data_IF_982047179301
#
_entry.id   IF_982047179301
#
_cell.length_a   1.000
_cell.length_b   1.000
_cell.length_c   1.000
_cell.angle_alpha   90.00
_cell.angle_beta   90.00
_cell.angle_gamma   90.00
#
_symmetry.space_group_name_H-M   'P 1'
#
loop_
_entity.id
_entity.type
_entity.pdbx_description
1 polymer ?
#
# COMPACT_ATOMS: atom_id res chain seq x y z
N UNK A 1 -2.45 -10.27 1.63
CA UNK A 1 -1.66 -10.19 0.51
C UNK A 1 -1.93 -8.70 0.10
N UNK A 2 -1.34 -8.12 -0.40
CA UNK A 2 -1.37 -6.69 -1.01
C UNK A 2 -2.37 -6.57 -2.34
N UNK A 3 -3.23 -5.96 -2.00
CA UNK A 3 -4.32 -5.48 -3.69
C UNK A 3 -3.92 -4.56 -4.40
N UNK A 4 -3.58 -5.03 -5.56
CA UNK A 4 -3.12 -4.09 -6.78
C UNK A 4 -4.05 -3.06 -6.46
N UNK A 5 -3.44 -1.66 -7.49
CA UNK A 5 -3.97 -0.52 -7.47
C UNK A 5 -5.75 -0.79 -8.33
N UNK A 6 -5.68 -0.91 -9.09
CA UNK A 6 -6.96 -1.41 -9.94
C UNK A 6 -8.25 -1.90 -9.26
N UNK A 7 -7.68 -2.88 -8.17
CA UNK A 7 -8.79 -3.42 -7.23
C UNK A 7 -9.12 -2.90 -6.37
N UNK A 8 -8.31 -1.52 -6.06
CA UNK A 8 -8.83 -0.91 -4.84
C UNK A 8 -10.02 0.39 -5.42
N UNK A 9 -9.69 0.56 -6.52
CA UNK A 9 -10.60 1.22 -7.59
C UNK A 9 -11.84 0.47 -7.60
N UNK A 10 -11.91 -1.18 -7.80
CA UNK A 10 -13.08 -1.84 -7.77
C UNK A 10 -13.81 -1.66 -7.00
N UNK A 11 -13.14 -1.68 -5.34
CA UNK A 11 -14.16 -1.99 -4.24
C UNK A 11 -14.67 -0.42 -4.24
N UNK A 12 -14.30 0.45 -4.83
CA UNK A 12 -14.92 1.96 -4.67
C UNK A 12 -15.84 1.74 -5.60
N UNK A 13 -15.55 1.41 -7.06
CA UNK A 13 -16.82 1.46 -8.26
C UNK A 13 -18.02 0.89 -7.66
N UNK A 14 -17.83 -0.75 -7.24
CA UNK A 14 -18.87 -1.90 -6.88
C UNK A 14 -19.54 -0.95 -5.77
N UNK A 15 -18.98 -0.43 -4.41
CA UNK A 15 -19.51 0.22 -3.61
C UNK A 15 -20.61 1.49 -3.50
N UNK A 16 -19.45 2.45 -4.18
CA UNK A 16 -20.10 3.90 -3.89
C UNK A 16 -20.22 5.14 -4.83
N UNK A 17 -19.90 4.29 -6.01
CA UNK A 17 -19.84 4.83 -7.40
C UNK A 17 -21.18 5.19 -7.94
N UNK A 18 -21.52 6.13 -8.38
CA UNK A 18 -22.74 6.38 -8.89
C UNK A 18 -23.37 5.67 -10.02
N UNK A 19 -22.26 5.14 -11.01
CA UNK A 19 -22.18 3.91 -11.98
C UNK A 19 -22.48 3.10 -11.49
N UNK A 20 -21.98 2.36 -10.29
CA UNK A 20 -21.81 1.21 -9.93
C UNK A 20 -22.94 0.89 -9.33
N UNK A 21 -23.12 -0.64 -9.10
CA UNK A 21 -24.04 -1.55 -8.79
C UNK A 21 -24.15 -1.28 -7.21
N UNK A 22 -23.71 -0.65 -6.80
CA UNK A 22 -23.99 -0.20 -4.66
C UNK A 22 -24.02 -1.35 -4.02
N UNK A 23 -23.07 -2.49 -4.16
CA UNK A 23 -23.08 -3.85 -3.36
C UNK A 23 -22.53 -3.22 -2.10
N UNK A 24 -23.26 -4.40 -1.55
CA UNK A 24 -22.91 -4.60 0.16
C UNK A 24 -21.49 -5.10 0.29
N UNK A 25 -20.88 -4.44 1.46
CA UNK A 25 -19.39 -4.63 1.63
C UNK A 25 -18.98 -6.42 1.43
N UNK A 26 -20.29 -7.14 2.10
CA UNK A 26 -19.75 -8.71 1.80
C UNK A 26 -19.76 -9.27 0.72
N UNK A 27 -20.62 -8.72 -0.28
CA UNK A 27 -20.56 -8.77 -1.98
C UNK A 27 -19.47 -8.49 -2.25
N UNK A 28 -19.03 -7.12 -2.09
CA UNK A 28 -17.65 -6.47 -2.73
C UNK A 28 -16.65 -7.17 -2.57
N UNK A 29 -16.44 -7.89 -1.25
CA UNK A 29 -15.17 -8.73 -0.47
C UNK A 29 -15.28 -10.02 -0.95
N UNK A 30 -16.09 -10.89 -1.88
CA UNK A 30 -16.54 -11.74 -2.56
C UNK A 30 -15.98 -11.54 -3.89
N UNK A 31 -16.62 -10.48 -4.70
CA UNK A 31 -16.28 -10.32 -5.65
C UNK A 31 -14.63 -9.90 -6.01
N UNK A 32 -14.22 -8.71 -5.41
CA UNK A 32 -12.69 -9.00 -5.04
C UNK A 32 -11.55 -9.75 -4.45
N UNK A 33 -12.89 -10.71 -3.93
CA UNK A 33 -11.65 -12.02 -3.33
C UNK A 33 -10.70 -11.69 -1.92
N UNK A 34 -11.47 -10.34 -1.28
CA UNK A 34 -10.59 -9.75 -0.01
C UNK A 34 -11.17 -9.81 1.15
N UNK A 35 -10.64 -9.48 2.05
CA UNK A 35 -11.38 -9.72 3.41
C UNK A 35 -12.41 -8.51 3.52
N UNK A 36 -13.65 -8.21 4.10
CA UNK A 36 -14.50 -7.55 4.18
C UNK A 36 -13.55 -6.14 5.31
N UNK A 37 -12.69 -6.29 6.16
CA UNK A 37 -11.86 -5.30 7.15
C UNK A 37 -11.17 -4.54 5.84
N UNK A 38 -10.50 -5.29 4.94
CA UNK A 38 -9.54 -4.33 3.73
C UNK A 38 -10.51 -3.63 3.00
N UNK A 39 -12.00 -4.17 2.19
CA UNK A 39 -13.33 -3.37 1.77
C UNK A 39 -13.11 -2.04 2.80
N UNK A 40 -13.51 -2.12 4.14
CA UNK A 40 -14.01 -0.97 4.93
C UNK A 40 -12.79 -0.15 4.65
N UNK A 41 -11.14 -0.81 5.18
CA UNK A 41 -10.28 0.29 5.17
C UNK A 41 -10.05 1.08 4.03
N UNK A 42 -9.95 0.61 2.74
CA UNK A 42 -10.13 1.03 1.69
C UNK A 42 -11.23 2.30 1.29
N UNK A 43 -12.44 1.91 1.54
CA UNK A 43 -13.61 2.67 1.13
C UNK A 43 -13.11 4.42 2.50
N UNK A 44 -12.81 3.74 4.01
CA UNK A 44 -12.75 4.99 4.57
C UNK A 44 -11.45 5.93 4.25
N UNK A 45 -10.74 5.72 3.27
CA UNK A 45 -9.35 5.94 2.84
C UNK A 45 -9.66 6.72 1.88
N UNK A 46 -10.93 6.40 1.20
CA UNK A 46 -11.69 6.89 -0.38
C UNK A 46 -12.21 8.31 0.31
N UNK A 47 -12.78 8.26 0.96
CA UNK A 47 -13.72 9.73 2.04
C UNK A 47 -12.68 10.27 2.44
N UNK A 48 -11.62 10.36 2.85
CA UNK A 48 -10.52 10.97 3.18
C UNK A 48 -9.85 11.50 2.15
N UNK A 49 -9.35 10.82 1.56
CA UNK A 49 -8.42 11.67 0.20
C UNK A 49 -8.68 11.08 -1.60
N UNK A 50 -9.75 10.75 -1.61
CA UNK A 50 -9.80 10.33 -2.59
C UNK A 50 -9.12 9.68 -3.65
N UNK A 51 -8.08 9.06 -2.92
CA UNK A 51 -6.88 8.58 -3.67
C UNK A 51 -6.69 7.30 -3.13
N UNK A 52 -6.41 6.09 -3.78
CA UNK A 52 -6.04 4.91 -3.62
C UNK A 52 -4.45 4.15 -3.90
N UNK A 53 -3.51 5.28 -4.32
CA UNK A 53 -2.71 4.80 -4.54
C UNK A 53 -1.87 4.32 -3.40
N UNK A 54 -0.49 3.53 -3.45
CA UNK A 54 0.19 4.00 -2.27
C UNK A 54 0.99 5.01 -2.25
N UNK A 55 1.01 5.37 -0.40
CA UNK A 55 1.92 6.31 -0.10
C UNK A 55 3.13 6.30 0.24
N UNK A 56 4.18 7.29 0.00
CA UNK A 56 4.93 7.16 0.62
C UNK A 56 5.17 6.35 1.77
N UNK A 57 6.13 5.17 1.91
CA UNK A 57 6.10 4.17 2.59
C UNK A 57 7.06 5.31 3.62
N UNK A 58 5.99 5.24 5.21
CA UNK A 58 6.72 5.90 6.66
C UNK A 58 7.37 4.90 6.68
N UNK A 59 8.74 5.59 7.34
CA UNK A 59 10.02 5.08 7.44
C UNK A 59 11.38 6.30 7.69
N UNK A 60 11.88 5.91 8.83
CA UNK A 60 13.12 7.06 8.78
C UNK A 60 13.68 7.70 7.81
N UNK A 61 13.88 8.49 7.03
CA UNK A 61 15.25 8.66 5.83
C UNK A 61 16.39 7.99 6.45
N UNK A 62 16.66 7.58 4.92
CA UNK A 62 18.02 7.70 4.90
C UNK A 62 19.14 8.81 5.71
N UNK A 63 20.00 8.58 6.94
CA UNK A 63 20.88 9.17 7.43
C UNK A 63 22.12 9.84 6.89
N UNK A 64 22.50 8.42 6.06
CA UNK A 64 23.60 7.99 5.31
C UNK A 64 23.70 8.69 3.80
N UNK A 65 24.82 9.20 3.75
CA UNK A 65 24.99 9.77 1.93
C UNK A 65 25.70 8.70 1.21
N UNK A 66 25.18 8.52 -0.16
CA UNK A 66 26.13 7.38 -0.60
C UNK A 66 27.55 7.40 -0.62
N UNK A 67 27.87 8.24 -0.41
CA UNK A 67 29.92 7.85 -0.09
C UNK A 67 29.69 7.54 1.33
N UNK A 68 29.37 7.90 2.53
CA UNK A 68 29.07 7.27 4.06
C UNK A 68 28.81 5.57 3.60
N UNK A 69 27.79 5.29 2.75
CA UNK A 69 27.31 3.87 2.68
C UNK A 69 28.53 3.16 1.94
N UNK A 70 29.49 3.73 1.19
CA UNK A 70 30.25 3.30 0.44
C UNK A 70 31.75 2.97 1.13
N UNK A 71 31.88 4.00 2.06
CA UNK A 71 32.93 3.88 3.27
C UNK A 71 32.13 2.72 4.66
N UNK A 72 31.52 2.55 4.67
CA UNK A 72 30.79 1.49 5.82
C UNK A 72 30.93 0.15 5.18
N UNK A 73 30.18 -0.28 3.95
CA UNK A 73 30.98 -1.13 2.29
C UNK A 73 32.61 -1.36 2.51
N UNK A 74 33.17 -0.62 2.30
CA UNK A 74 34.62 -1.23 2.33
C UNK A 74 35.01 -0.95 3.66
N UNK A 75 34.92 -0.48 4.79
CA UNK A 75 35.23 -0.85 6.09
C UNK A 75 35.32 -2.24 6.50
N UNK A 76 33.26 -2.55 6.12
CA UNK A 76 33.49 -4.40 6.81
C UNK A 76 34.19 -5.06 5.90
N UNK A 77 34.47 -5.09 4.40
CA UNK A 77 34.57 -6.06 3.71
C UNK A 77 36.54 -5.51 4.02
N UNK A 78 37.28 -4.97 4.70
CA UNK A 78 38.48 -4.64 5.16
C UNK A 78 38.36 -5.16 6.57
N UNK A 79 37.56 -5.41 7.64
CA UNK A 79 37.53 -5.80 8.90
C UNK A 79 36.71 -7.39 8.79
N UNK A 80 37.39 -8.48 7.74
CA UNK A 80 36.92 -9.58 7.38
C UNK A 80 37.28 -10.38 9.24
N UNK A 81 36.26 -9.76 10.16
CA UNK A 81 36.45 -10.57 11.61
C UNK A 81 35.94 -12.13 11.01
N UNK A 82 37.54 -12.75 10.66
CA UNK A 82 37.79 -14.58 10.53
C UNK A 82 38.45 -15.04 11.63
#
# INVERSE_FOLDING_TARGET
>A
MALQVHQRYEIVFLSQHPLGPKLSYTAVAKTVHCDLKTVKRWLKRWKQSKNLTDGTRPGRPRVTTPKQDQQVIALAEKETFV
#
